data_IF_870587123922
#
_entry.id   IF_870587123922
#
_cell.length_a   1.000
_cell.length_b   1.000
_cell.length_c   1.000
_cell.angle_alpha   90.00
_cell.angle_beta   90.00
_cell.angle_gamma   90.00
#
_symmetry.space_group_name_H-M   'P 1'
#
loop_
_entity.id
_entity.type
_entity.pdbx_description
1 polymer ?
#
# COMPACT_ATOMS: atom_id res chain seq x y z
N UNK A 1 40.24 23.68 2.92
CA UNK A 1 40.16 23.15 4.29
C UNK A 1 39.08 23.83 5.00
N UNK A 2 38.12 22.99 5.79
CA UNK A 2 37.49 23.45 6.77
C UNK A 2 36.60 21.76 6.69
N UNK A 3 36.76 20.91 7.40
CA UNK A 3 36.18 19.87 8.09
C UNK A 3 35.28 20.19 9.11
N UNK A 4 34.32 19.73 8.76
CA UNK A 4 33.00 20.23 10.08
C UNK A 4 32.38 18.65 10.32
N UNK A 5 32.94 18.06 11.56
CA UNK A 5 32.52 16.80 12.00
C UNK A 5 31.25 16.79 12.81
N UNK A 6 30.12 16.12 12.46
CA UNK A 6 28.82 15.72 13.23
C UNK A 6 29.18 14.87 14.48
N UNK A 7 28.77 15.32 15.47
CA UNK A 7 29.31 14.02 16.35
C UNK A 7 27.72 13.67 16.50
N UNK A 8 27.90 12.10 16.49
CA UNK A 8 26.53 11.03 16.98
C UNK A 8 26.59 10.96 18.49
N UNK A 9 25.52 11.11 18.82
CA UNK A 9 25.15 11.08 20.69
C UNK A 9 24.20 9.45 20.18
N UNK A 10 24.85 8.26 21.04
CA UNK A 10 23.81 7.54 21.35
C UNK A 10 23.59 7.61 22.92
N UNK A 11 22.27 7.31 22.86
CA UNK A 11 21.58 7.46 24.34
C UNK A 11 21.55 5.34 24.48
N UNK A 12 22.20 4.86 25.10
CA UNK A 12 21.82 3.68 25.80
C UNK A 12 20.59 3.87 27.18
N UNK A 13 19.47 3.53 27.11
CA UNK A 13 19.19 3.16 28.64
C UNK A 13 18.81 1.81 28.73
N UNK A 14 19.75 1.86 29.78
CA UNK A 14 20.02 0.50 30.82
C UNK A 14 18.68 -0.31 31.31
N UNK A 15 18.21 -1.51 31.47
CA UNK A 15 17.30 -2.04 32.09
C UNK A 15 17.96 -2.19 33.60
N UNK A 16 16.96 -2.22 34.53
CA UNK A 16 16.60 -2.92 36.09
C UNK A 16 15.29 -4.12 36.26
N UNK A 17 16.14 -4.98 36.74
CA UNK A 17 15.58 -5.93 37.41
C UNK A 17 15.83 -6.20 38.72
N UNK A 18 14.63 -6.17 39.43
CA UNK A 18 14.33 -6.80 40.99
C UNK A 18 13.06 -7.33 41.03
N UNK A 19 13.03 -9.14 40.99
CA UNK A 19 12.91 -9.58 42.40
C UNK A 19 12.34 -9.98 43.12
N UNK A 20 11.57 -10.94 43.42
CA UNK A 20 10.90 -11.69 44.44
C UNK A 20 10.35 -11.16 45.65
N UNK A 21 9.24 -12.13 45.98
CA UNK A 21 8.74 -12.15 47.33
C UNK A 21 7.72 -13.00 47.01
N UNK A 22 7.95 -13.87 47.69
CA UNK A 22 7.56 -15.72 47.86
C UNK A 22 6.12 -15.54 49.24
N UNK A 23 5.33 -16.58 49.61
CA UNK A 23 4.82 -17.00 50.21
C UNK A 23 3.68 -16.70 51.55
N UNK A 24 2.47 -17.63 51.52
CA UNK A 24 1.50 -17.36 52.48
C UNK A 24 0.31 -18.52 52.14
N UNK A 25 0.47 -19.91 52.78
CA UNK A 25 -0.54 -20.25 52.64
C UNK A 25 -2.02 -20.08 54.15
N UNK A 26 -3.09 -20.49 53.54
CA UNK A 26 -4.06 -21.27 54.84
C UNK A 26 -5.13 -20.66 54.39
N UNK A 27 -5.71 -22.35 54.22
CA UNK A 27 -7.04 -23.07 54.56
C UNK A 27 -8.40 -21.98 54.70
N UNK A 28 -9.65 -22.80 54.04
CA UNK A 28 -10.65 -23.39 54.24
C UNK A 28 -11.66 -22.55 54.66
N UNK A 29 -13.19 -22.33 54.26
CA UNK A 29 -14.53 -22.81 54.68
C UNK A 29 -15.05 -22.79 53.37
N UNK A 30 -16.17 -23.24 53.57
CA UNK A 30 -17.15 -23.46 52.66
C UNK A 30 -18.32 -23.27 53.07
N UNK A 31 -19.12 -22.45 52.47
CA UNK A 31 -20.70 -22.16 52.08
C UNK A 31 -21.03 -21.97 50.89
N UNK A 32 -21.80 -22.93 50.84
CA UNK A 32 -22.53 -23.04 49.82
C UNK A 32 -23.71 -21.94 49.75
N UNK A 33 -23.62 -21.15 48.89
CA UNK A 33 -24.78 -20.43 48.83
C UNK A 33 -25.39 -20.63 46.74
N UNK A 34 -26.68 -21.43 46.49
CA UNK A 34 -27.11 -21.57 45.08
C UNK A 34 -27.31 -20.12 45.21
N UNK A 35 -26.58 -19.68 44.12
CA UNK A 35 -26.84 -18.49 43.04
C UNK A 35 -27.63 -18.53 41.48
N UNK A 36 -28.33 -18.85 41.22
CA UNK A 36 -29.85 -18.63 40.12
C UNK A 36 -28.54 -17.93 39.20
N UNK A 37 -28.11 -18.99 38.04
CA UNK A 37 -27.57 -18.28 36.89
C UNK A 37 -28.52 -17.39 36.09
N UNK A 38 -28.37 -16.31 36.01
CA UNK A 38 -28.96 -15.39 34.77
C UNK A 38 -28.11 -15.62 33.55
N UNK A 39 -28.77 -16.36 32.61
CA UNK A 39 -28.05 -16.30 31.50
C UNK A 39 -28.29 -15.07 30.79
N UNK A 40 -27.29 -13.93 31.23
CA UNK A 40 -26.86 -12.17 30.30
C UNK A 40 -26.55 -13.04 29.15
N UNK A 41 -27.53 -13.20 28.00
CA UNK A 41 -27.40 -13.29 26.64
C UNK A 41 -25.99 -11.84 26.49
N UNK A 42 -24.98 -12.86 26.18
CA UNK A 42 -24.20 -10.81 25.60
C UNK A 42 -24.48 -10.51 23.93
N UNK A 43 -25.19 -9.65 24.03
CA UNK A 43 -25.14 -9.28 22.73
C UNK A 43 -24.15 -8.91 21.91
N UNK A 44 -23.84 -9.74 20.85
CA UNK A 44 -22.77 -9.37 20.05
C UNK A 44 -22.71 -7.99 19.24
N UNK A 45 -21.99 -6.99 19.43
CA UNK A 45 -21.93 -5.99 19.10
C UNK A 45 -22.42 -6.18 17.57
N UNK A 46 -23.30 -5.77 17.12
CA UNK A 46 -24.14 -5.62 15.99
C UNK A 46 -22.80 -4.22 15.34
N UNK A 47 -22.36 -5.27 13.89
CA UNK A 47 -21.43 -4.22 13.35
C UNK A 47 -22.41 -3.35 12.70
N UNK A 48 -22.89 -2.37 13.15
CA UNK A 48 -23.27 -1.17 12.35
C UNK A 48 -23.00 -1.00 10.79
N UNK A 49 -23.32 -1.08 9.77
CA UNK A 49 -22.35 -1.25 8.70
C UNK A 49 -22.08 0.33 8.50
N UNK A 50 -20.97 0.99 8.32
CA UNK A 50 -20.33 2.54 8.77
C UNK A 50 -21.01 2.89 7.10
N UNK A 51 -21.49 3.82 6.85
CA UNK A 51 -22.36 4.01 5.44
C UNK A 51 -21.20 5.26 5.01
N UNK A 52 -20.29 4.42 4.23
CA UNK A 52 -19.64 4.88 2.96
C UNK A 52 -20.10 6.09 2.59
N UNK A 53 -19.74 7.34 2.96
CA UNK A 53 -20.25 8.88 2.32
C UNK A 53 -19.08 8.91 1.06
N UNK A 54 -18.20 7.98 1.07
CA UNK A 54 -17.45 7.94 -0.31
C UNK A 54 -17.48 7.45 -1.71
N UNK A 55 -18.55 6.92 -1.83
CA UNK A 55 -19.43 6.05 -2.76
C UNK A 55 -18.03 5.06 -3.39
N UNK A 56 -17.11 4.23 -1.91
CA UNK A 56 -16.37 2.90 -2.56
C UNK A 56 -18.05 2.09 -1.97
N UNK A 57 -17.58 0.93 -2.51
CA UNK A 57 -18.29 -0.39 -1.74
C UNK A 57 -17.86 -0.71 -0.70
N UNK A 58 -18.79 -1.27 0.37
CA UNK A 58 -17.50 -1.86 1.30
C UNK A 58 -17.34 -3.32 0.64
N UNK A 59 -16.47 -3.67 1.45
CA UNK A 59 -15.61 -4.96 0.90
C UNK A 59 -14.87 -5.40 2.30
N UNK A 60 -14.62 -6.66 2.57
CA UNK A 60 -13.63 -7.15 3.83
C UNK A 60 -12.17 -6.65 3.96
N UNK A 61 -11.81 -6.50 4.62
CA UNK A 61 -10.35 -6.28 4.61
C UNK A 61 -9.57 -7.59 3.98
N UNK A 62 -8.27 -7.19 2.28
CA UNK A 62 -7.73 -8.73 2.26
C UNK A 62 -6.63 -9.31 3.59
N UNK A 63 -6.72 -10.28 3.97
CA UNK A 63 -5.64 -10.95 4.19
C UNK A 63 -4.38 -10.41 3.96
N UNK A 64 -3.63 -10.24 4.27
CA UNK A 64 -2.00 -10.16 4.10
C UNK A 64 -1.53 -11.70 3.83
N UNK A 65 -0.85 -12.09 2.59
CA UNK A 65 -0.48 -12.83 2.03
C UNK A 65 1.17 -12.82 1.25
N UNK A 66 1.76 -14.15 1.84
CA UNK A 66 3.04 -14.19 0.70
C UNK A 66 2.84 -14.48 -0.39
N UNK A 67 2.89 -13.35 -1.50
CA UNK A 67 2.51 -14.22 -3.09
C UNK A 67 3.57 -15.07 -3.15
N UNK A 68 3.74 -16.12 -4.17
CA UNK A 68 4.83 -16.59 -4.63
C UNK A 68 5.87 -16.44 -5.23
N UNK A 69 6.72 -16.80 -5.71
CA UNK A 69 7.76 -15.65 -6.47
C UNK A 69 7.37 -16.04 -7.76
N UNK A 70 6.72 -14.73 -8.56
CA UNK A 70 6.55 -15.01 -9.89
C UNK A 70 7.77 -14.54 -10.91
N UNK A 71 8.18 -15.41 -11.86
CA UNK A 71 9.35 -15.29 -12.96
C UNK A 71 8.60 -13.87 -13.20
N UNK A 72 10.04 -13.40 -13.83
CA UNK A 72 10.09 -11.86 -14.37
C UNK A 72 9.68 -12.68 -15.87
N UNK A 73 8.88 -11.63 -16.59
CA UNK A 73 8.32 -11.57 -17.51
C UNK A 73 9.30 -11.22 -19.15
N UNK A 74 9.45 -12.21 -19.44
CA UNK A 74 10.39 -11.66 -21.14
C UNK A 74 9.47 -11.57 -22.07
N UNK A 75 8.35 -11.10 -22.11
CA UNK A 75 7.62 -10.45 -22.91
C UNK A 75 7.16 -8.87 -22.73
N UNK A 76 7.88 -8.37 -23.56
CA UNK A 76 7.89 -6.78 -23.87
C UNK A 76 6.49 -6.69 -24.70
N UNK A 77 6.63 -5.25 -24.22
CA UNK A 77 5.32 -4.17 -24.95
C UNK A 77 5.81 -3.76 -26.49
N UNK A 78 4.85 -3.92 -27.30
CA UNK A 78 5.26 -3.18 -28.75
C UNK A 78 5.40 -1.82 -28.17
N UNK A 79 6.46 -0.55 -28.76
CA UNK A 79 5.83 0.80 -29.21
C UNK A 79 5.50 1.60 -29.94
N UNK A 80 5.34 0.59 -30.63
CA UNK A 80 3.99 1.04 -31.81
C UNK A 80 2.39 1.22 -31.29
N UNK A 81 2.57 0.57 -30.35
CA UNK A 81 0.93 0.69 -29.89
C UNK A 81 0.78 1.34 -28.43
N UNK A 82 -0.42 2.27 -28.38
CA UNK A 82 -0.92 2.26 -26.80
C UNK A 82 -0.79 1.19 -25.91
N UNK A 83 -1.34 1.05 -24.46
CA UNK A 83 -1.04 -0.11 -23.62
C UNK A 83 -2.28 0.56 -22.04
N UNK A 84 -3.03 0.41 -22.04
CA UNK A 84 -4.30 0.74 -21.31
C UNK A 84 -4.19 0.06 -20.24
N UNK A 85 -3.59 -0.16 -18.83
CA UNK A 85 -4.43 -0.91 -17.39
C UNK A 85 -5.55 -0.08 -16.99
N UNK A 86 -6.45 -1.32 -17.11
CA UNK A 86 -7.96 -0.99 -16.79
C UNK A 86 -7.94 -1.18 -15.38
N UNK A 87 -7.46 -0.85 -13.90
CA UNK A 87 -7.68 -1.00 -12.72
C UNK A 87 -9.27 -0.63 -12.28
N UNK A 88 -9.67 -2.02 -11.68
CA UNK A 88 -11.00 -2.06 -11.14
C UNK A 88 -11.20 -1.66 -9.84
N UNK A 89 -11.25 -1.60 -8.75
CA UNK A 89 -11.99 -1.35 -7.39
C UNK A 89 -12.87 -1.38 -6.95
N UNK A 90 -13.22 -1.08 -5.67
CA UNK A 90 -14.22 -0.92 -4.84
C UNK A 90 -14.90 0.49 -4.77
N UNK A 91 -14.05 1.18 -5.32
CA UNK A 91 -13.85 2.66 -5.61
C UNK A 91 -14.66 2.87 -6.37
N UNK A 92 -14.31 2.34 -7.62
CA UNK A 92 -14.55 2.57 -9.24
C UNK A 92 -13.17 2.35 -9.94
N UNK A 93 -13.39 2.82 -11.13
CA UNK A 93 -12.41 1.92 -12.25
C UNK A 93 -11.09 3.50 -12.22
N UNK A 94 -9.57 3.18 -12.58
CA UNK A 94 -8.87 4.18 -13.05
C UNK A 94 -8.04 3.57 -14.05
N UNK A 95 -8.06 4.30 -14.76
CA UNK A 95 -7.45 3.73 -16.30
C UNK A 95 -6.14 4.64 -16.65
N UNK A 96 -4.93 3.68 -16.79
CA UNK A 96 -3.18 4.03 -16.67
C UNK A 96 -2.86 3.52 -18.53
N UNK A 97 -2.44 4.77 -18.87
CA UNK A 97 -2.01 4.50 -20.12
C UNK A 97 -0.10 4.27 -19.86
N UNK A 98 0.18 3.07 -20.20
CA UNK A 98 1.67 2.91 -20.04
C UNK A 98 2.49 3.44 -20.71
N UNK A 99 3.49 4.57 -20.41
CA UNK A 99 4.58 4.82 -20.92
C UNK A 99 6.08 3.97 -21.55
N UNK A 100 5.05 2.94 -22.66
CA UNK A 100 6.00 1.96 -23.02
C UNK A 100 6.75 2.53 -24.05
N UNK A 101 7.28 3.48 -24.02
CA UNK A 101 8.08 4.48 -24.80
C UNK A 101 9.42 4.64 -24.20
N UNK A 102 8.96 5.16 -22.66
CA UNK A 102 10.37 5.71 -21.94
C UNK A 102 10.51 4.70 -20.60
N UNK A 103 9.52 3.86 -20.55
CA UNK A 103 9.61 3.15 -19.53
C UNK A 103 9.32 1.61 -20.02
N UNK A 104 10.27 0.97 -20.96
CA UNK A 104 10.11 -0.67 -21.51
C UNK A 104 10.10 -1.49 -20.57
N UNK A 105 11.05 -1.36 -19.88
CA UNK A 105 11.23 -2.64 -18.91
C UNK A 105 9.93 -2.49 -17.91
N UNK A 106 10.31 -1.38 -17.24
CA UNK A 106 9.02 -1.20 -16.18
C UNK A 106 7.90 -1.48 -16.38
N UNK A 107 7.14 -0.91 -17.60
CA UNK A 107 5.89 -1.63 -18.17
C UNK A 107 6.00 -2.82 -18.85
N UNK A 108 6.92 -3.58 -18.82
CA UNK A 108 7.23 -4.88 -19.06
C UNK A 108 6.74 -6.00 -18.13
N UNK A 109 7.19 -5.64 -16.99
CA UNK A 109 7.17 -6.29 -16.14
C UNK A 109 5.83 -5.95 -15.21
N UNK A 110 5.36 -4.69 -15.40
CA UNK A 110 4.18 -4.75 -14.38
C UNK A 110 3.34 -5.40 -15.48
N UNK A 111 3.08 -5.47 -16.60
CA UNK A 111 2.66 -6.08 -17.86
C UNK A 111 1.99 -7.54 -17.36
N UNK A 112 3.77 -7.93 -17.22
CA UNK A 112 4.17 -9.25 -17.09
C UNK A 112 2.66 -10.19 -15.73
N UNK A 113 2.87 -8.62 -14.28
CA UNK A 113 2.06 -9.10 -13.23
C UNK A 113 0.89 -9.24 -13.61
N UNK A 114 0.25 -8.14 -14.12
CA UNK A 114 -0.93 -7.68 -14.74
C UNK A 114 -1.63 -9.70 -15.25
N UNK A 115 -0.68 -9.75 -16.29
CA UNK A 115 -1.48 -10.88 -17.16
C UNK A 115 -1.38 -12.23 -15.85
N UNK A 116 -0.53 -12.41 -14.95
CA UNK A 116 -1.01 -13.46 -13.43
C UNK A 116 -1.36 -13.31 -12.95
N UNK A 117 -2.54 -11.71 -13.17
CA UNK A 117 -3.30 -11.94 -11.80
C UNK A 117 -2.74 -11.33 -10.64
N UNK A 118 -1.58 -11.34 -10.42
CA UNK A 118 -0.72 -10.74 -9.56
C UNK A 118 -1.43 -9.49 -8.47
N UNK A 119 -2.45 -8.71 -9.07
CA UNK A 119 -2.48 -7.64 -8.44
C UNK A 119 -4.22 -7.84 -8.08
N UNK A 120 -4.86 -8.79 -8.85
CA UNK A 120 -6.26 -8.95 -8.15
C UNK A 120 -6.43 -9.71 -6.75
N UNK A 121 -7.42 -8.53 -5.88
CA UNK A 121 -7.64 -9.07 -4.45
C UNK A 121 -6.40 -8.31 -3.35
N UNK A 122 -5.06 -7.66 -3.86
CA UNK A 122 -4.86 -6.58 -3.17
C UNK A 122 -5.29 -5.53 -3.33
N UNK A 123 -4.64 -4.28 -2.41
CA UNK A 123 -5.21 -3.50 -1.80
C UNK A 123 -4.58 -2.23 -2.11
N UNK A 124 -5.12 -0.89 -1.67
CA UNK A 124 -4.01 0.46 -1.13
C UNK A 124 -4.10 0.76 -0.01
N UNK A 125 -2.77 0.11 -0.15
CA UNK A 125 -2.53 -0.14 1.62
C UNK A 125 -2.27 1.47 2.43
N UNK A 126 -2.01 2.13 1.46
CA UNK A 126 -1.11 3.78 1.64
C UNK A 126 -2.39 4.48 1.25
N UNK A 127 -2.66 5.94 1.89
CA UNK A 127 -3.06 7.20 1.36
C UNK A 127 -2.66 8.03 2.41
N UNK A 128 -1.52 8.77 1.42
CA UNK A 128 -0.59 9.76 2.33
C UNK A 128 -1.30 10.99 2.15
N UNK A 129 -1.10 12.10 3.25
CA UNK A 129 -2.00 13.27 3.00
C UNK A 129 -0.96 13.63 4.43
N UNK A 130 0.29 14.30 3.49
CA UNK A 130 1.35 14.91 4.67
C UNK A 130 0.60 16.43 4.86
N UNK A 131 0.77 16.66 6.28
CA UNK A 131 0.16 17.93 6.98
C UNK A 131 -0.91 18.08 6.31
N UNK A 132 -2.27 17.21 5.85
CA UNK A 132 -3.27 17.12 5.39
C UNK A 132 -3.51 17.42 3.54
N UNK A 133 -2.64 17.47 2.99
CA UNK A 133 -2.68 17.45 1.58
C UNK A 133 -2.24 16.52 0.71
N UNK A 134 -3.19 16.38 -0.38
CA UNK A 134 -3.09 15.25 -1.24
C UNK A 134 -1.62 14.70 -1.34
N UNK A 135 -1.32 13.89 -1.38
CA UNK A 135 0.32 13.24 -2.07
C UNK A 135 0.12 12.43 -2.81
N UNK A 136 -0.09 10.85 -2.47
CA UNK A 136 0.20 9.62 -3.04
C UNK A 136 -0.85 8.94 -2.44
N UNK A 137 -1.35 7.28 -3.35
CA UNK A 137 -2.29 6.58 -3.08
C UNK A 137 -1.25 5.44 -3.88
N UNK A 138 -0.86 4.58 -2.83
CA UNK A 138 0.01 3.55 -2.97
C UNK A 138 -0.52 1.72 -2.90
N UNK A 139 -0.48 1.67 -3.77
CA UNK A 139 -0.62 -0.34 -3.83
C UNK A 139 0.09 -1.38 -4.25
N UNK A 140 -0.32 -2.66 -4.55
CA UNK A 140 0.21 -3.78 -5.20
C UNK A 140 1.07 -4.40 -4.24
N UNK A 141 1.11 -4.21 -2.49
CA UNK A 141 1.59 -5.18 -1.82
C UNK A 141 1.07 -6.14 -1.38
N UNK A 142 1.55 -7.28 -1.78
CA UNK A 142 1.14 -8.60 -1.38
C UNK A 142 1.15 -8.79 -0.04
N UNK A 143 1.88 -8.32 0.90
CA UNK A 143 2.26 -9.12 2.73
C UNK A 143 1.91 -7.36 3.12
N UNK A 144 1.18 -6.63 2.77
CA UNK A 144 0.60 -5.32 3.10
C UNK A 144 1.42 -5.05 4.29
N UNK A 145 3.02 -5.02 4.25
CA UNK A 145 4.20 -4.47 5.37
C UNK A 145 4.37 -3.18 4.29
N UNK A 146 4.62 -2.77 3.14
CA UNK A 146 5.10 -1.50 2.46
C UNK A 146 6.64 -2.46 2.12
N UNK A 147 7.11 -3.79 2.30
CA UNK A 147 8.34 -4.38 1.67
C UNK A 147 7.55 -5.47 0.47
N UNK A 148 6.46 -5.90 0.67
CA UNK A 148 6.05 -6.94 0.24
C UNK A 148 6.44 -6.68 -1.55
N UNK A 149 7.08 -7.77 -2.22
CA UNK A 149 6.22 -7.64 -4.14
C UNK A 149 6.67 -9.22 -4.50
N UNK A 150 7.02 -8.87 -5.89
CA UNK A 150 6.84 -10.36 -6.55
C UNK A 150 8.03 -11.28 -7.07
N UNK A 151 9.14 -11.29 -5.57
CA UNK A 151 10.37 -12.03 -5.72
C UNK A 151 11.13 -11.72 -6.08
N UNK A 152 11.40 -10.21 -6.94
CA UNK A 152 12.68 -9.91 -7.95
C UNK A 152 12.16 -8.38 -8.23
N UNK A 153 12.75 -7.73 -8.39
CA UNK A 153 13.12 -6.22 -8.63
C UNK A 153 13.68 -6.25 -9.99
N UNK A 154 13.30 -5.38 -10.78
CA UNK A 154 14.28 -4.54 -11.94
C UNK A 154 14.56 -3.05 -11.75
N UNK A 155 15.96 -2.40 -12.04
CA UNK A 155 15.99 -1.16 -12.51
C UNK A 155 15.48 -0.63 -13.81
N UNK A 156 15.22 0.81 -13.71
CA UNK A 156 14.97 1.69 -15.01
C UNK A 156 14.46 2.67 -14.60
N UNK A 157 15.85 3.40 -14.56
CA UNK A 157 15.96 5.16 -14.23
C UNK A 157 14.75 6.14 -14.74
N UNK A 158 14.18 6.68 -14.18
CA UNK A 158 13.28 7.85 -14.68
C UNK A 158 14.66 9.09 -15.48
N UNK A 159 13.96 9.76 -16.37
CA UNK A 159 14.49 10.86 -16.69
C UNK A 159 14.95 11.71 -15.76
N UNK A 160 16.17 12.61 -15.74
CA UNK A 160 16.38 13.57 -14.76
C UNK A 160 15.12 14.77 -14.79
N UNK A 161 14.41 15.47 -15.75
CA UNK A 161 13.53 16.27 -15.92
C UNK A 161 11.85 15.52 -15.56
N UNK A 162 11.97 14.36 -14.76
CA UNK A 162 10.79 13.64 -14.53
C UNK A 162 10.11 14.80 -13.51
N UNK A 163 8.68 15.13 -13.36
CA UNK A 163 8.01 15.58 -12.32
C UNK A 163 7.03 14.67 -12.12
N UNK A 164 6.81 14.58 -10.86
CA UNK A 164 5.59 13.58 -10.42
C UNK A 164 4.39 14.80 -10.25
N UNK A 165 3.50 14.87 -10.96
CA UNK A 165 2.59 15.38 -10.79
C UNK A 165 1.69 14.77 -10.55
N UNK A 166 -0.03 15.24 -10.49
CA UNK A 166 -1.12 14.85 -10.51
C UNK A 166 -1.35 13.68 -11.57
N UNK A 167 -1.75 12.70 -11.65
CA UNK A 167 -2.15 11.49 -12.19
C UNK A 167 -0.61 10.40 -12.56
N UNK A 168 -0.07 11.29 -12.04
CA UNK A 168 1.70 10.52 -13.06
C UNK A 168 1.24 9.21 -11.83
N UNK A 169 1.57 7.63 -12.59
CA UNK A 169 1.79 6.40 -11.99
C UNK A 169 3.37 6.19 -11.83
N UNK A 170 4.09 5.52 -10.57
CA UNK A 170 5.02 5.28 -11.19
C UNK A 170 5.33 4.05 -9.79
N UNK A 171 6.41 3.45 -9.86
CA UNK A 171 6.84 2.50 -8.94
C UNK A 171 7.40 2.66 -7.60
N UNK A 172 7.19 2.41 -6.56
CA UNK A 172 7.60 2.68 -5.01
C UNK A 172 8.73 1.69 -5.01
N UNK A 173 9.61 2.62 -4.36
CA UNK A 173 11.04 1.55 -4.00
C UNK A 173 11.08 2.07 -2.46
N UNK A 174 12.04 1.17 -2.09
CA UNK A 174 12.77 1.81 -0.26
C UNK A 174 13.67 3.25 -0.84
N UNK A 175 13.75 3.27 0.43
CA UNK A 175 15.01 4.67 0.42
C UNK A 175 16.97 4.32 -0.29
N UNK A 176 16.63 2.60 0.45
CA UNK A 176 18.06 2.18 0.26
C UNK A 176 18.39 1.80 -1.10
N UNK A 177 17.28 1.58 -1.95
CA UNK A 177 16.97 0.94 -3.11
C UNK A 177 17.45 2.21 -4.30
N UNK A 178 18.73 2.00 -5.23
CA UNK A 178 18.76 2.37 -6.58
C UNK A 178 18.11 3.15 -7.31
N UNK A 179 17.73 4.57 -7.99
CA UNK A 179 16.89 4.98 -8.33
C UNK A 179 16.64 4.21 -9.64
N UNK A 180 14.97 4.34 -9.89
CA UNK A 180 14.84 3.65 -11.00
C UNK A 180 14.31 1.87 -10.21
N UNK A 181 14.32 1.38 -9.47
CA UNK A 181 14.31 -0.18 -9.08
C UNK A 181 12.69 0.02 -8.94
N UNK A 182 12.24 -0.92 -9.14
CA UNK A 182 10.39 -1.35 -9.36
C UNK A 182 10.81 -3.07 -8.90
N UNK A 183 9.44 -3.37 -7.69
CA UNK A 183 8.64 -4.78 -7.79
C UNK A 183 7.40 -4.65 -8.42
N UNK A 184 6.30 -5.07 -7.35
CA UNK A 184 4.82 -4.61 -7.77
C UNK A 184 4.16 -3.58 -7.24
N UNK A 185 5.24 -3.08 -6.33
CA UNK A 185 4.24 -1.89 -5.98
C UNK A 185 4.21 -0.60 -6.40
N UNK A 186 3.28 0.01 -6.90
CA UNK A 186 2.62 1.24 -7.42
C UNK A 186 2.72 2.18 -6.40
N UNK A 187 2.34 3.80 -6.89
CA UNK A 187 2.02 4.91 -6.58
C UNK A 187 1.49 5.40 -7.71
N UNK A 188 0.29 6.54 -7.04
CA UNK A 188 -0.72 7.26 -7.94
C UNK A 188 -0.25 8.79 -8.02
N UNK A 189 0.20 10.05 -8.04
CA UNK A 189 0.10 10.74 -7.56
C UNK A 189 -1.00 11.85 -7.78
N UNK A 190 -1.63 12.24 -6.61
CA UNK A 190 -2.53 12.70 -6.03
C UNK A 190 -2.66 14.30 -6.01
N UNK A 191 -1.24 15.01 -5.37
CA UNK A 191 -0.78 16.04 -5.49
C UNK A 191 -0.80 16.60 -6.79
N UNK A 192 -1.02 18.02 -6.86
CA UNK A 192 -0.75 18.52 -8.32
C UNK A 192 0.76 19.21 -8.34
N UNK A 193 1.66 18.34 -7.43
CA UNK A 193 3.36 18.02 -7.72
C UNK A 193 3.78 17.70 -6.15
N UNK A 194 3.79 16.47 -6.42
CA UNK A 194 4.28 15.84 -5.17
C UNK A 194 5.45 16.25 -4.78
N UNK A 195 6.46 16.72 -5.67
CA UNK A 195 8.03 17.62 -5.80
C UNK A 195 8.87 16.33 -4.75
N UNK A 196 9.14 14.97 -5.66
CA UNK A 196 9.53 13.34 -5.78
C UNK A 196 10.83 14.26 -6.12
N UNK A 197 11.91 13.82 -6.19
CA UNK A 197 12.96 13.76 -6.74
C UNK A 197 12.81 12.24 -7.95
N UNK A 198 13.68 12.82 -8.98
CA UNK A 198 13.17 11.84 -10.49
C UNK A 198 13.85 10.36 -9.96
N UNK A 199 13.77 9.71 -9.20
CA UNK A 199 14.34 8.42 -8.75
C UNK A 199 13.00 6.95 -8.69
N UNK A 200 11.94 7.70 -8.98
CA UNK A 200 10.67 6.72 -8.97
C UNK A 200 10.51 6.54 -10.54
N UNK A 201 10.83 4.83 -11.01
CA UNK A 201 10.40 4.52 -12.46
C UNK A 201 9.23 4.43 -12.39
N UNK A 202 9.11 5.60 -13.57
CA UNK A 202 7.25 5.96 -14.54
C UNK A 202 7.12 4.97 -14.63
N UNK A 203 5.66 4.39 -14.21
CA UNK A 203 4.88 3.44 -15.15
C UNK A 203 4.11 3.96 -16.95
N UNK A 204 3.44 5.47 -16.06
CA UNK A 204 2.27 5.77 -17.00
C UNK A 204 1.85 6.86 -16.29
N UNK A 205 0.58 7.48 -16.66
CA UNK A 205 -0.16 8.54 -16.05
C UNK A 205 -1.67 7.86 -16.51
N UNK A 206 -2.54 8.21 -15.46
CA UNK A 206 -3.99 8.26 -15.14
C UNK A 206 -4.61 9.01 -16.41
N UNK A 207 -5.41 8.13 -17.21
CA UNK A 207 -6.40 8.71 -18.71
C UNK A 207 -7.79 8.67 -18.05
N UNK A 208 -8.30 9.36 -18.64
CA UNK A 208 -10.03 9.53 -18.87
C UNK A 208 -10.20 10.12 -17.53
N UNK A 209 -11.26 9.06 -16.86
CA UNK A 209 -11.83 9.70 -15.21
C UNK A 209 -11.02 9.72 -13.72
N UNK A 210 -10.60 11.01 -13.54
CA UNK A 210 -9.77 10.69 -12.17
C UNK A 210 -11.18 10.60 -10.92
N UNK A 211 -12.17 10.59 -11.20
CA UNK A 211 -13.11 10.28 -9.79
C UNK A 211 -12.66 9.47 -9.22
N UNK A 212 -12.32 7.92 -9.07
CA UNK A 212 -11.63 6.72 -8.68
C UNK A 212 -10.60 7.30 -7.65
N UNK A 213 -9.92 7.92 -8.22
CA UNK A 213 -8.71 8.08 -7.97
C UNK A 213 -8.40 9.45 -6.46
N UNK A 214 -9.75 9.87 -7.06
CA UNK A 214 -9.59 11.36 -6.06
C UNK A 214 -10.73 10.89 -4.86
N UNK A 215 -11.42 9.75 -5.02
CA UNK A 215 -12.25 9.48 -4.12
C UNK A 215 -11.38 8.80 -3.36
N UNK A 216 -10.53 7.77 -3.57
CA UNK A 216 -9.83 7.01 -2.83
C UNK A 216 -8.57 7.78 -2.30
N UNK A 217 -8.11 8.94 -2.80
CA UNK A 217 -7.36 9.89 -2.25
C UNK A 217 -8.32 11.05 -1.14
N UNK A 218 -9.19 10.73 -0.83
CA UNK A 218 -10.10 11.04 0.50
C UNK A 218 -10.55 10.86 1.47
N UNK A 219 -10.03 8.88 1.14
CA UNK A 219 -10.30 8.53 2.56
C UNK A 219 -9.48 8.56 3.43
N UNK A 220 -10.87 8.56 4.85
CA UNK A 220 -9.75 8.54 6.54
C UNK A 220 -8.77 7.07 6.14
N UNK A 221 -7.63 7.78 7.14
CA UNK A 221 -6.69 7.16 6.82
C UNK A 221 -6.35 7.11 8.55
N UNK A 222 -5.53 5.77 9.17
CA UNK A 222 -5.03 5.54 10.08
C UNK A 222 -3.72 6.57 10.17
N UNK A 223 -3.58 7.53 11.39
CA UNK A 223 -2.70 8.70 11.21
C UNK A 223 -1.09 8.32 11.54
N UNK A 224 -0.40 6.75 11.62
CA UNK A 224 0.31 6.50 12.01
C UNK A 224 0.80 5.69 10.96
N UNK A 225 0.23 4.65 10.33
CA UNK A 225 0.44 3.64 8.87
C UNK A 225 -0.12 4.55 8.15
N UNK A 226 -0.52 5.37 8.11
CA UNK A 226 -1.13 6.07 6.31
C UNK A 226 -2.87 5.03 5.45
N UNK A 227 -2.66 4.01 6.57
CA UNK A 227 -3.73 3.04 5.69
C UNK A 227 -4.93 3.16 5.87
N UNK A 228 -6.17 3.33 4.86
CA UNK A 228 -7.36 3.50 4.96
C UNK A 228 -8.21 2.64 5.63
N UNK A 229 -9.10 3.68 6.17
CA UNK A 229 -9.38 2.76 7.77
C UNK A 229 -10.40 1.92 6.63
N UNK A 230 -11.06 2.19 5.63
CA UNK A 230 -11.77 1.36 4.69
C UNK A 230 -11.32 0.61 3.84
N UNK A 231 -11.06 -0.75 3.20
CA UNK A 231 -10.06 -1.14 2.64
C UNK A 231 -10.65 -0.95 1.23
N UNK A 232 -9.52 -0.29 0.61
CA UNK A 232 -9.55 -0.40 -0.87
C UNK A 232 -9.06 -1.20 -1.57
N UNK A 233 -9.83 -2.35 -2.50
CA UNK A 233 -9.01 -3.27 -3.04
C UNK A 233 -9.30 -3.46 -4.52
N UNK A 234 -8.39 -4.35 -5.08
CA UNK A 234 -7.90 -4.18 -6.63
C UNK A 234 -9.00 -5.19 -6.77
N UNK A 235 -9.80 -5.35 -7.43
CA UNK A 235 -10.69 -6.31 -7.78
C UNK A 235 -10.12 -7.01 -8.94
N UNK A 236 -9.64 -5.92 -9.91
CA UNK A 236 -8.39 -6.40 -11.20
C UNK A 236 -7.80 -5.74 -12.17
N UNK A 237 -6.71 -6.16 -12.13
CA UNK A 237 -6.20 -4.99 -13.83
C UNK A 237 -6.24 -5.99 -14.51
N UNK A 238 -6.53 -4.79 -15.76
CA UNK A 238 -6.57 -5.63 -16.92
C UNK A 238 -5.81 -4.94 -18.06
N UNK A 239 -5.05 -5.40 -18.91
CA UNK A 239 -3.88 -4.62 -20.20
C UNK A 239 -5.31 -4.59 -21.37
N UNK A 240 -5.40 -3.52 -22.26
CA UNK A 240 -6.29 -3.50 -23.12
C UNK A 240 -4.74 -2.68 -24.15
N UNK A 241 -5.00 -2.94 -25.43
CA UNK A 241 -4.13 -2.32 -26.56
C UNK A 241 -5.00 -1.63 -27.35
N UNK A 242 -4.34 -0.54 -28.25
CA UNK A 242 -5.46 0.08 -29.60
C UNK A 242 -3.95 0.92 -30.25
#
# INVERSE_FOLDING_TARGET
>A
MRRATVLSVFLLAAAALAACGKSGSSVAAKTASTATSRTTTATEPEIVPRSHHDGCKAVPSPVPSAHPTVPLSKRKLSRKRTYVAVLRTNCGTIEIELDVRHAPKTTASFAGLVRRRFYDGLNFHRVSHPEGKDFVIQGGDPELTGNGGPGYSIVERPSRKTRYVEGVVAMAKTQDEAPGTSGSQFFIVTARNAKLPPDYAVLGHVVGSTTAMRRIARLTTDPVSEMPVDPVVIKSIRLTSR
#
